data_IF_832792849999
#
_entry.id   IF_832792849999
#
_cell.length_a   1.000
_cell.length_b   1.000
_cell.length_c   1.000
_cell.angle_alpha   90.00
_cell.angle_beta   90.00
_cell.angle_gamma   90.00
#
_symmetry.space_group_name_H-M   'P 1'
#
loop_
_entity.id
_entity.type
_entity.pdbx_description
1 polymer ?
#
# COMPACT_ATOMS: atom_id res chain seq x y z
N UNK A 1 -39.50 4.16 -7.91
CA UNK A 1 -39.29 3.54 -9.17
C UNK A 1 -37.59 3.78 -9.51
N UNK A 2 -37.35 2.08 -9.53
CA UNK A 2 -36.03 1.72 -9.59
C UNK A 2 -35.25 1.68 -10.66
N UNK A 3 -33.96 1.84 -10.35
CA UNK A 3 -32.98 2.05 -11.29
C UNK A 3 -32.60 0.67 -11.05
N UNK A 4 -32.54 0.19 -12.16
CA UNK A 4 -32.01 -1.43 -12.32
C UNK A 4 -30.59 -1.19 -12.95
N UNK A 5 -29.47 -2.16 -12.60
CA UNK A 5 -28.28 -2.16 -12.65
C UNK A 5 -27.43 -2.75 -13.72
N UNK A 6 -26.71 -2.47 -14.43
CA UNK A 6 -25.72 -2.90 -15.57
C UNK A 6 -25.53 -4.24 -15.63
N UNK A 7 -25.73 -5.13 -16.62
CA UNK A 7 -25.11 -6.34 -17.23
C UNK A 7 -23.94 -6.09 -17.76
N UNK A 8 -22.73 -6.90 -17.33
CA UNK A 8 -21.40 -6.86 -18.39
C UNK A 8 -20.99 -8.33 -18.55
N UNK A 9 -20.62 -9.21 -19.28
CA UNK A 9 -20.42 -10.63 -19.69
C UNK A 9 -19.09 -11.03 -18.94
N UNK A 10 -18.96 -12.50 -18.30
CA UNK A 10 -18.09 -12.93 -17.76
C UNK A 10 -16.72 -13.28 -19.40
N UNK A 11 -15.78 -12.97 -19.22
CA UNK A 11 -14.50 -13.15 -20.44
C UNK A 11 -13.67 -14.76 -19.34
N UNK A 12 -13.91 -15.67 -20.22
CA UNK A 12 -13.02 -16.64 -20.25
C UNK A 12 -11.68 -16.79 -20.98
N UNK A 13 -10.53 -17.19 -20.02
CA UNK A 13 -9.17 -16.58 -21.19
C UNK A 13 -8.77 -18.17 -20.73
N UNK A 14 -8.51 -18.99 -21.90
CA UNK A 14 -7.91 -19.75 -21.65
C UNK A 14 -6.26 -19.80 -22.14
N UNK A 15 -6.01 -21.11 -21.25
CA UNK A 15 -4.08 -20.87 -21.09
C UNK A 15 -3.57 -21.56 -22.22
N UNK A 16 -3.08 -20.93 -23.71
CA UNK A 16 -2.49 -21.90 -24.60
C UNK A 16 -0.60 -22.01 -24.46
N UNK A 17 -0.03 -23.61 -24.29
CA UNK A 17 1.22 -23.90 -23.47
C UNK A 17 1.79 -23.88 -24.97
N UNK A 18 2.99 -23.05 -24.87
CA UNK A 18 4.13 -23.06 -26.28
C UNK A 18 5.22 -23.99 -25.43
N UNK A 19 5.20 -24.74 -26.66
CA UNK A 19 6.49 -25.78 -26.03
C UNK A 19 7.59 -25.29 -27.28
N UNK A 20 8.87 -24.89 -26.66
CA UNK A 20 9.86 -24.46 -27.43
C UNK A 20 10.72 -25.83 -27.04
N UNK A 21 11.38 -26.61 -28.23
CA UNK A 21 12.42 -27.37 -28.26
C UNK A 21 13.62 -26.85 -28.51
N UNK A 22 14.74 -26.73 -28.20
CA UNK A 22 16.27 -26.61 -28.82
C UNK A 22 17.36 -27.46 -28.44
N UNK A 23 17.85 -28.06 -29.78
CA UNK A 23 18.60 -28.80 -29.72
C UNK A 23 20.01 -28.47 -28.69
N UNK A 24 20.78 -29.62 -28.00
CA UNK A 24 22.42 -29.54 -28.10
C UNK A 24 23.19 -30.77 -28.26
N UNK A 25 24.13 -30.55 -28.92
CA UNK A 25 24.99 -31.58 -29.56
C UNK A 25 26.25 -31.70 -28.60
N UNK A 26 26.94 -31.97 -29.06
CA UNK A 26 27.80 -33.36 -28.07
C UNK A 26 29.16 -32.73 -27.39
N UNK A 27 29.28 -33.57 -26.54
CA UNK A 27 30.93 -33.16 -25.28
C UNK A 27 31.39 -34.50 -25.96
N UNK A 28 32.54 -33.67 -25.68
CA UNK A 28 34.42 -34.78 -25.97
C UNK A 28 34.43 -35.81 -25.28
N UNK A 29 35.32 -36.39 -25.93
CA UNK A 29 36.08 -37.89 -25.15
C UNK A 29 37.16 -38.37 -26.12
N UNK A 30 38.59 -38.30 -26.41
CA UNK A 30 39.83 -38.64 -25.78
C UNK A 30 40.35 -40.03 -25.93
N UNK A 31 41.63 -39.45 -26.72
CA UNK A 31 42.54 -40.51 -25.98
C UNK A 31 42.51 -41.70 -27.09
N UNK A 32 43.61 -42.05 -28.49
CA UNK A 32 44.56 -42.89 -27.87
C UNK A 32 45.70 -42.97 -29.16
N UNK A 33 47.22 -43.16 -28.32
CA UNK A 33 47.99 -44.12 -29.24
C UNK A 33 48.58 -44.28 -30.57
N UNK A 34 49.61 -43.72 -31.17
CA UNK A 34 51.54 -44.41 -31.14
C UNK A 34 51.36 -44.77 -32.40
N UNK A 35 52.89 -45.25 -32.74
CA UNK A 35 53.36 -44.86 -34.40
C UNK A 35 53.96 -45.66 -34.68
N UNK A 36 54.02 -45.78 -36.26
CA UNK A 36 55.34 -46.14 -37.01
C UNK A 36 55.88 -45.44 -38.19
N UNK A 37 57.09 -45.12 -38.45
CA UNK A 37 58.22 -45.47 -39.48
C UNK A 37 58.27 -44.72 -41.00
N UNK A 38 59.02 -43.99 -41.05
CA UNK A 38 60.18 -43.84 -41.90
C UNK A 38 59.86 -44.61 -43.32
N UNK A 39 60.15 -43.05 -44.16
CA UNK A 39 61.12 -43.25 -45.56
C UNK A 39 61.31 -42.04 -46.17
N UNK A 40 62.73 -42.58 -46.73
CA UNK A 40 63.40 -41.62 -47.15
C UNK A 40 63.34 -40.67 -48.61
N UNK A 41 63.05 -39.69 -49.14
CA UNK A 41 63.11 -39.42 -50.91
C UNK A 41 63.00 -38.18 -51.02
N UNK A 42 64.22 -37.18 -51.55
CA UNK A 42 64.38 -36.51 -52.51
C UNK A 42 64.48 -34.92 -51.77
N UNK A 43 65.56 -34.31 -52.42
CA UNK A 43 65.92 -32.91 -52.20
C UNK A 43 65.40 -31.94 -53.58
N UNK A 44 65.59 -30.73 -53.34
CA UNK A 44 65.58 -29.29 -54.12
C UNK A 44 63.96 -28.90 -53.85
N UNK A 45 63.70 -27.59 -53.44
CA UNK A 45 63.40 -26.42 -53.81
C UNK A 45 63.80 -25.23 -52.59
N UNK A 46 63.81 -24.12 -52.85
CA UNK A 46 64.52 -22.83 -52.28
C UNK A 46 63.16 -22.14 -52.22
N UNK A 47 62.89 -21.74 -51.13
CA UNK A 47 62.24 -20.12 -50.51
C UNK A 47 60.76 -19.94 -50.82
N UNK A 48 60.20 -18.91 -50.39
CA UNK A 48 59.73 -18.85 -48.76
C UNK A 48 58.64 -18.66 -49.04
N UNK A 49 57.87 -19.12 -47.91
CA UNK A 49 56.39 -18.68 -47.47
C UNK A 49 55.43 -18.07 -46.15
N UNK A 50 55.81 -17.07 -45.89
CA UNK A 50 55.40 -16.78 -44.88
C UNK A 50 54.26 -17.28 -44.14
N UNK A 51 53.94 -17.67 -43.08
CA UNK A 51 52.83 -17.82 -42.61
C UNK A 51 52.07 -17.21 -42.55
N UNK A 52 51.09 -17.00 -43.26
CA UNK A 52 49.82 -15.95 -43.39
C UNK A 52 49.44 -16.35 -41.65
N UNK A 53 49.37 -14.85 -40.92
CA UNK A 53 48.42 -14.88 -40.05
C UNK A 53 46.77 -14.67 -40.08
N UNK A 54 46.11 -15.69 -40.52
CA UNK A 54 44.68 -15.58 -40.66
C UNK A 54 44.08 -14.21 -39.84
N UNK A 55 44.14 -13.15 -40.82
CA UNK A 55 43.39 -11.90 -40.31
C UNK A 55 41.61 -12.39 -40.01
N UNK A 56 41.69 -12.82 -38.61
CA UNK A 56 40.35 -13.04 -38.50
C UNK A 56 39.50 -11.55 -38.45
N UNK A 57 38.80 -11.72 -39.63
CA UNK A 57 37.80 -10.46 -39.93
C UNK A 57 36.79 -10.30 -38.73
N UNK A 58 37.48 -9.13 -38.10
CA UNK A 58 36.57 -8.36 -36.94
C UNK A 58 36.26 -7.60 -37.56
N UNK A 59 34.84 -7.15 -36.91
CA UNK A 59 33.94 -6.45 -36.94
C UNK A 59 33.56 -5.24 -36.21
N UNK A 60 33.15 -3.79 -36.19
CA UNK A 60 32.71 -3.50 -34.90
C UNK A 60 30.97 -3.71 -34.84
N UNK A 61 30.51 -3.39 -33.76
CA UNK A 61 29.21 -3.65 -33.39
C UNK A 61 29.09 -2.60 -32.23
N UNK A 62 28.16 -1.73 -32.94
CA UNK A 62 27.78 -0.47 -32.02
C UNK A 62 26.63 -1.18 -30.76
N UNK A 63 26.31 -0.43 -29.53
CA UNK A 63 25.55 -1.02 -28.57
C UNK A 63 25.54 0.71 -27.96
N UNK A 64 23.35 0.83 -28.21
CA UNK A 64 23.36 2.34 -27.30
C UNK A 64 22.82 2.13 -26.05
N UNK A 65 23.25 2.22 -25.10
CA UNK A 65 22.48 2.13 -23.66
C UNK A 65 22.28 3.46 -22.95
N UNK A 66 20.75 3.25 -21.83
CA UNK A 66 20.74 4.61 -21.26
C UNK A 66 20.43 4.18 -19.71
N UNK A 67 21.62 4.76 -19.35
CA UNK A 67 21.79 4.88 -17.81
C UNK A 67 21.47 5.90 -16.85
N UNK A 68 21.23 5.66 -15.52
CA UNK A 68 21.13 6.90 -14.76
C UNK A 68 22.81 7.30 -14.12
N UNK A 69 23.93 6.30 -14.10
CA UNK A 69 24.55 6.98 -13.78
C UNK A 69 25.85 6.02 -14.53
N UNK A 70 26.98 6.64 -14.59
CA UNK A 70 28.01 6.48 -14.87
C UNK A 70 28.88 4.59 -14.87
N UNK A 71 28.51 4.75 -13.27
CA UNK A 71 29.24 3.34 -12.37
C UNK A 71 28.16 2.28 -12.60
N UNK A 72 27.10 2.20 -13.67
CA UNK A 72 26.39 1.48 -14.07
C UNK A 72 26.89 0.66 -15.71
N UNK A 73 27.94 1.40 -16.33
CA UNK A 73 28.79 0.76 -17.45
C UNK A 73 29.74 0.21 -16.83
N UNK A 74 29.90 -0.84 -17.21
CA UNK A 74 30.20 -2.12 -16.34
C UNK A 74 31.50 -2.79 -17.05
N UNK A 75 31.89 -2.09 -18.43
CA UNK A 75 32.97 -2.70 -19.46
C UNK A 75 34.10 -0.90 -19.13
N UNK A 76 35.16 -0.82 -19.85
CA UNK A 76 35.89 -0.18 -19.98
C UNK A 76 36.70 -0.36 -21.17
N UNK A 77 37.10 1.07 -21.95
CA UNK A 77 37.86 0.66 -23.26
C UNK A 77 39.19 -0.48 -23.07
N UNK A 78 39.00 -0.95 -24.17
CA UNK A 78 40.08 -2.08 -24.48
C UNK A 78 40.24 -3.07 -23.74
N UNK A 79 38.47 -3.24 -23.05
CA UNK A 79 38.51 -4.53 -21.65
C UNK A 79 38.40 -6.09 -22.68
N UNK A 80 38.65 -6.63 -22.45
CA UNK A 80 37.72 -8.21 -23.23
C UNK A 80 36.48 -8.69 -23.01
N UNK A 81 35.99 -8.60 -23.46
CA UNK A 81 34.12 -9.99 -23.31
C UNK A 81 34.30 -10.54 -23.68
N UNK A 82 33.09 -11.54 -23.27
CA UNK A 82 32.68 -12.71 -23.50
C UNK A 82 31.05 -12.18 -24.18
N UNK A 83 30.36 -13.30 -25.12
CA UNK A 83 29.36 -13.43 -24.84
C UNK A 83 28.54 -13.75 -23.72
N UNK A 84 27.55 -13.01 -23.38
CA UNK A 84 26.86 -12.78 -22.24
C UNK A 84 27.15 -12.44 -21.03
N UNK A 85 28.33 -11.83 -20.99
CA UNK A 85 28.88 -10.67 -20.43
C UNK A 85 28.15 -9.75 -20.01
N UNK A 86 27.74 -8.74 -18.88
CA UNK A 86 27.49 -7.78 -18.51
C UNK A 86 28.29 -6.60 -19.00
N UNK A 87 27.71 -5.63 -19.65
CA UNK A 87 27.89 -4.38 -20.29
C UNK A 87 27.26 -3.53 -19.68
N UNK A 88 26.43 -3.32 -19.06
CA UNK A 88 25.48 -2.47 -18.37
C UNK A 88 24.38 -2.84 -16.95
N UNK A 89 24.63 -2.66 -16.15
CA UNK A 89 23.80 -3.18 -14.70
C UNK A 89 23.07 -1.74 -14.01
N UNK A 90 22.19 -1.78 -14.25
CA UNK A 90 21.57 -0.72 -13.45
C UNK A 90 21.42 -1.18 -12.00
N UNK A 91 22.76 -0.72 -11.22
CA UNK A 91 22.78 -1.41 -9.68
C UNK A 91 22.54 0.22 -9.68
N UNK A 92 22.62 1.21 -9.46
CA UNK A 92 22.52 2.27 -8.70
C UNK A 92 20.65 2.49 -8.95
N UNK A 93 20.14 2.44 -9.53
CA UNK A 93 18.56 2.03 -9.90
C UNK A 93 17.98 1.22 -9.13
N UNK A 94 18.39 0.09 -9.11
CA UNK A 94 17.92 -0.98 -8.39
C UNK A 94 18.25 -0.65 -6.92
N UNK A 95 18.88 -0.28 -6.54
CA UNK A 95 19.31 -0.21 -5.00
C UNK A 95 18.74 0.91 -4.68
N UNK A 96 18.38 2.03 -5.26
CA UNK A 96 17.31 3.47 -5.19
C UNK A 96 15.77 2.68 -4.86
N UNK A 97 15.36 1.84 -5.69
CA UNK A 97 14.41 0.94 -5.98
C UNK A 97 14.03 -0.03 -4.62
N UNK A 98 14.91 -0.43 -3.93
CA UNK A 98 15.03 -1.39 -2.78
C UNK A 98 14.98 -0.86 -1.87
N UNK A 99 15.86 0.72 -1.87
CA UNK A 99 15.43 1.49 -0.52
C UNK A 99 14.22 1.91 -0.39
N UNK A 100 13.31 2.62 -1.52
CA UNK A 100 11.99 2.70 -1.85
C UNK A 100 11.38 1.69 -0.85
N UNK A 101 11.38 0.66 -1.68
CA UNK A 101 10.05 -0.34 -1.47
C UNK A 101 10.41 -0.69 0.21
N UNK A 102 11.79 -0.82 0.91
CA UNK A 102 12.26 -1.24 2.37
C UNK A 102 10.98 0.19 3.13
N UNK A 103 11.13 1.40 1.95
CA UNK A 103 10.88 2.52 2.94
C UNK A 103 8.97 2.38 2.86
N UNK A 104 8.27 1.66 1.95
CA UNK A 104 7.20 1.82 1.91
C UNK A 104 6.61 0.34 2.66
N UNK A 105 7.28 -0.34 2.61
CA UNK A 105 7.15 -1.67 3.32
C UNK A 105 7.22 -1.53 5.00
N UNK A 106 8.10 -0.49 5.58
CA UNK A 106 7.92 -0.12 7.00
C UNK A 106 6.40 1.21 7.10
N UNK A 107 5.94 2.01 6.26
CA UNK A 107 5.29 2.88 6.35
C UNK A 107 3.87 1.73 6.11
N UNK A 108 4.13 0.93 5.11
CA UNK A 108 2.52 -0.29 5.56
C UNK A 108 2.61 -0.91 7.10
N UNK A 109 3.50 -1.37 7.96
CA UNK A 109 3.48 -2.05 8.94
C UNK A 109 3.29 -0.61 9.82
N UNK A 110 3.83 0.55 9.84
CA UNK A 110 2.94 1.41 10.57
C UNK A 110 1.67 1.69 10.62
N UNK A 111 1.11 1.70 9.42
CA UNK A 111 -0.39 1.96 9.12
C UNK A 111 -1.26 0.77 8.81
N UNK A 112 -0.68 -0.69 9.27
CA UNK A 112 -1.48 -1.46 9.80
C UNK A 112 -1.47 -1.82 11.43
N UNK A 113 -0.93 -0.90 12.15
CA UNK A 113 -0.54 -0.77 13.46
C UNK A 113 -2.77 -0.84 14.10
N UNK A 114 -3.01 -1.55 15.19
CA UNK A 114 -4.83 -1.23 15.55
C UNK A 114 -4.99 -0.13 15.62
N UNK A 115 -5.97 0.31 15.38
CA UNK A 115 -6.59 1.59 16.09
C UNK A 115 -7.39 1.55 17.50
N UNK A 116 -6.82 2.54 18.51
CA UNK A 116 -7.08 2.43 19.69
C UNK A 116 -8.47 2.22 19.75
N UNK A 117 -9.27 0.78 20.33
CA UNK A 117 -10.70 0.91 20.18
C UNK A 117 -10.92 2.05 20.97
N UNK A 118 -12.06 2.74 20.63
CA UNK A 118 -13.02 3.52 21.40
C UNK A 118 -13.24 2.97 22.08
N UNK A 119 -13.08 2.91 23.68
CA UNK A 119 -13.64 2.61 24.67
C UNK A 119 -15.29 3.10 24.96
N UNK A 120 -16.02 2.22 24.84
CA UNK A 120 -17.48 3.05 24.17
C UNK A 120 -17.80 3.88 25.42
N UNK A 121 -18.49 5.01 25.19
CA UNK A 121 -18.97 6.28 26.03
C UNK A 121 -19.51 4.66 27.35
N UNK A 122 -18.73 4.84 28.69
CA UNK A 122 -18.93 3.64 29.29
C UNK A 122 -20.16 2.92 29.22
N UNK A 123 -20.90 2.27 28.99
CA UNK A 123 -21.72 1.57 29.25
C UNK A 123 -22.56 2.08 30.22
N UNK A 124 -22.20 2.22 31.46
CA UNK A 124 -22.10 3.06 32.60
C UNK A 124 -22.77 4.04 32.39
N UNK A 125 -21.65 5.15 32.13
CA UNK A 125 -22.79 6.44 31.68
C UNK A 125 -24.27 6.31 31.31
N UNK A 126 -24.20 5.87 30.25
CA UNK A 126 -25.46 5.47 29.89
C UNK A 126 -26.51 4.86 29.96
N UNK A 127 -26.20 3.88 31.20
CA UNK A 127 -27.26 3.48 32.30
C UNK A 127 -27.70 4.40 33.33
N UNK A 128 -26.31 5.16 33.89
CA UNK A 128 -26.60 6.45 34.62
C UNK A 128 -27.58 7.17 34.72
N UNK A 129 -27.45 7.89 33.27
CA UNK A 129 -28.86 8.94 33.00
C UNK A 129 -30.01 8.19 32.53
N UNK A 130 -29.94 7.23 32.40
CA UNK A 130 -31.19 6.60 32.35
C UNK A 130 -32.09 6.67 33.70
N UNK A 131 -31.36 5.45 34.61
CA UNK A 131 -31.55 5.71 35.95
C UNK A 131 -31.76 7.21 36.66
N UNK A 132 -30.90 8.13 36.00
CA UNK A 132 -31.36 9.84 36.70
C UNK A 132 -32.70 10.17 35.91
N UNK A 133 -32.95 9.62 34.69
CA UNK A 133 -34.02 9.88 34.11
C UNK A 133 -35.51 9.46 34.85
N UNK A 134 -34.98 8.20 35.20
CA UNK A 134 -36.26 6.78 35.54
C UNK A 134 -36.81 7.86 37.47
N UNK A 135 -35.45 8.22 38.00
CA UNK A 135 -35.58 8.91 39.54
C UNK A 135 -36.36 9.70 39.04
N UNK A 136 -36.00 10.79 38.53
CA UNK A 136 -36.87 11.75 38.30
C UNK A 136 -38.63 11.90 37.33
N UNK A 137 -38.60 11.53 36.88
CA UNK A 137 -39.83 10.59 36.41
C UNK A 137 -40.77 9.81 37.59
N UNK A 138 -39.68 9.65 38.24
CA UNK A 138 -40.67 8.55 39.79
C UNK A 138 -40.80 9.65 40.75
N UNK A 139 -39.90 11.01 40.62
CA UNK A 139 -40.20 11.96 41.58
C UNK A 139 -41.44 12.98 41.39
N UNK A 140 -41.71 13.12 39.89
CA UNK A 140 -42.76 13.62 38.84
C UNK A 140 -44.04 13.21 39.51
N UNK A 141 -43.83 11.67 39.00
CA UNK A 141 -45.19 10.79 39.34
C UNK A 141 -45.76 11.11 41.01
N UNK A 142 -45.04 11.02 42.06
CA UNK A 142 -45.18 11.05 43.30
C UNK A 142 -45.50 12.84 43.57
N UNK A 143 -45.11 13.50 43.14
CA UNK A 143 -45.65 15.15 43.43
C UNK A 143 -47.04 15.11 42.73
N UNK A 144 -47.15 14.71 41.61
CA UNK A 144 -48.11 14.80 40.89
C UNK A 144 -49.96 14.01 41.93
N UNK A 145 -49.02 12.53 42.40
CA UNK A 145 -50.14 11.93 42.89
C UNK A 145 -50.32 12.87 44.05
N UNK A 146 -49.59 13.41 44.66
CA UNK A 146 -49.65 14.47 45.66
C UNK A 146 -50.64 15.20 45.32
N UNK A 147 -50.52 16.04 44.49
CA UNK A 147 -51.37 17.23 43.99
C UNK A 147 -53.03 16.67 44.05
N UNK A 148 -52.78 15.29 43.13
CA UNK A 148 -53.95 14.93 42.97
C UNK A 148 -54.84 14.81 44.02
N UNK A 149 -54.01 13.95 45.07
CA UNK A 149 -54.53 13.87 46.83
C UNK A 149 -55.14 14.83 47.28
N UNK A 150 -54.58 16.16 46.66
CA UNK A 150 -54.88 17.40 47.71
C UNK A 150 -56.06 18.09 46.85
N UNK A 151 -56.24 17.82 45.70
CA UNK A 151 -57.05 18.93 44.69
C UNK A 151 -58.62 17.43 45.01
N UNK A 152 -58.57 16.40 45.71
CA UNK A 152 -59.99 15.46 45.96
C UNK A 152 -60.32 16.41 47.27
N UNK A 153 -59.67 16.84 48.06
CA UNK A 153 -60.48 17.52 49.45
C UNK A 153 -60.69 18.90 49.56
N UNK A 154 -60.34 19.58 48.36
CA UNK A 154 -60.49 20.99 48.31
C UNK A 154 -62.01 21.45 48.37
N UNK A 155 -62.62 22.79 48.72
CA UNK A 155 -63.54 23.05 48.79
C UNK A 155 -64.27 23.59 47.39
N UNK A 156 -65.40 23.14 46.92
CA UNK A 156 -65.85 23.56 45.88
C UNK A 156 -65.33 24.87 45.20
N UNK A 157 -65.72 25.82 46.25
CA UNK A 157 -66.00 27.38 46.18
C UNK A 157 -64.24 27.72 46.07
N UNK A 158 -63.46 28.25 45.33
CA UNK A 158 -62.46 29.13 45.82
C UNK A 158 -62.35 29.79 46.42
N UNK A 159 -63.30 30.29 46.98
CA UNK A 159 -63.38 31.96 47.50
C UNK A 159 -63.08 31.68 49.41
N UNK A 160 -63.85 30.51 49.88
CA UNK A 160 -64.65 29.74 50.71
C UNK A 160 -62.58 28.92 51.00
N UNK A 161 -62.49 28.13 50.16
CA UNK A 161 -60.94 27.62 50.22
C UNK A 161 -59.77 28.51 51.41
N UNK A 162 -59.96 30.17 50.36
CA UNK A 162 -58.66 30.77 51.12
C UNK A 162 -59.03 31.27 52.24
N UNK A 163 -60.16 31.34 52.66
CA UNK A 163 -60.45 31.51 53.83
C UNK A 163 -60.48 31.19 55.43
N UNK A 164 -60.85 29.72 54.77
CA UNK A 164 -61.30 28.66 55.68
C UNK A 164 -60.23 27.46 55.79
N UNK A 165 -59.19 27.60 54.60
CA UNK A 165 -58.07 26.61 54.72
C UNK A 165 -56.96 27.28 54.15
N UNK A 166 -56.34 28.50 54.64
CA UNK A 166 -55.41 29.24 53.94
C UNK A 166 -53.83 28.33 54.35
N UNK A 167 -53.54 27.22 55.15
CA UNK A 167 -52.37 26.65 54.98
C UNK A 167 -52.58 25.26 53.93
N UNK A 168 -53.64 24.72 53.83
CA UNK A 168 -53.75 24.20 52.35
C UNK A 168 -53.59 24.42 51.30
N UNK A 169 -54.07 25.84 51.38
CA UNK A 169 -53.73 26.28 49.77
C UNK A 169 -52.24 27.01 49.51
N UNK A 170 -51.73 27.42 51.09
CA UNK A 170 -49.96 27.57 50.38
C UNK A 170 -49.26 26.01 50.50
N UNK A 171 -50.04 25.02 50.79
CA UNK A 171 -49.54 23.66 50.89
C UNK A 171 -49.48 23.45 48.96
N UNK A 172 -50.13 23.46 48.73
CA UNK A 172 -50.98 23.14 47.31
C UNK A 172 -49.49 23.73 46.12
N UNK A 173 -49.92 25.40 46.62
CA UNK A 173 -48.63 26.12 46.12
C UNK A 173 -47.65 25.64 45.74
N UNK A 174 -47.10 25.10 47.04
CA UNK A 174 -45.81 24.79 47.25
C UNK A 174 -45.05 23.51 46.34
N UNK A 175 -46.59 22.81 46.74
CA UNK A 175 -46.82 21.14 45.80
C UNK A 175 -46.51 21.22 44.18
N UNK A 176 -47.23 22.78 43.57
CA UNK A 176 -47.09 23.18 42.57
C UNK A 176 -45.59 23.48 41.83
N UNK A 177 -45.15 24.30 42.87
CA UNK A 177 -44.02 24.75 42.56
C UNK A 177 -42.91 23.49 42.74
N UNK A 178 -42.80 22.74 43.55
CA UNK A 178 -42.09 20.94 43.60
C UNK A 178 -42.63 20.15 42.03
N UNK A 179 -43.60 20.41 41.35
CA UNK A 179 -43.71 20.04 40.43
C UNK A 179 -42.94 20.46 39.18
N UNK A 180 -43.37 21.43 39.33
CA UNK A 180 -42.54 22.63 38.15
C UNK A 180 -41.15 22.20 38.09
N UNK A 181 -40.57 21.91 39.27
CA UNK A 181 -39.05 21.78 39.76
C UNK A 181 -38.86 20.68 39.21
N UNK A 182 -39.76 19.81 39.45
CA UNK A 182 -39.23 18.03 39.07
C UNK A 182 -39.95 18.03 37.86
N UNK A 183 -40.93 18.56 37.30
CA UNK A 183 -40.63 18.90 35.44
C UNK A 183 -39.50 19.26 34.75
N UNK A 184 -39.13 20.25 35.08
CA UNK A 184 -37.06 20.95 34.99
C UNK A 184 -36.53 19.60 35.02
N UNK A 185 -36.14 19.50 35.91
CA UNK A 185 -35.65 17.72 36.29
C UNK A 185 -35.74 16.74 35.42
N UNK A 186 -36.62 16.27 35.16
CA UNK A 186 -36.87 15.15 33.89
C UNK A 186 -36.53 15.79 32.66
N UNK A 187 -36.63 17.46 32.16
CA UNK A 187 -36.19 17.65 31.06
C UNK A 187 -34.61 18.01 30.77
N UNK A 188 -34.14 17.96 32.26
CA UNK A 188 -32.71 17.84 31.96
C UNK A 188 -32.20 16.27 31.82
N UNK A 189 -32.55 15.70 33.02
CA UNK A 189 -32.19 14.19 32.53
C UNK A 189 -32.55 13.78 30.89
N UNK A 190 -33.18 14.21 30.54
CA UNK A 190 -33.76 14.16 28.54
C UNK A 190 -32.81 14.31 28.32
N UNK A 191 -32.43 15.63 28.28
CA UNK A 191 -30.99 16.16 27.63
C UNK A 191 -29.98 15.99 27.78
N UNK A 192 -29.62 15.40 28.93
CA UNK A 192 -28.24 14.44 29.19
C UNK A 192 -28.33 13.44 28.50
N UNK A 193 -28.97 12.89 28.79
CA UNK A 193 -29.78 10.96 27.89
C UNK A 193 -29.19 11.21 26.60
N UNK A 194 -30.25 12.46 25.73
CA UNK A 194 -30.12 12.47 24.38
C UNK A 194 -28.57 13.05 23.99
N UNK A 195 -27.65 13.96 24.55
CA UNK A 195 -26.30 14.37 24.44
C UNK A 195 -25.29 12.75 24.44
N UNK A 196 -25.27 12.07 25.82
CA UNK A 196 -24.66 11.02 25.43
C UNK A 196 -25.03 10.44 24.78
N UNK A 197 -26.32 9.96 24.16
CA UNK A 197 -26.34 9.24 22.47
C UNK A 197 -25.74 9.95 21.22
N UNK A 198 -26.20 11.09 21.57
CA UNK A 198 -25.12 11.89 20.10
C UNK A 198 -23.56 11.62 20.44
N UNK A 199 -22.98 11.89 21.54
CA UNK A 199 -21.50 11.81 21.68
C UNK A 199 -21.11 10.10 21.47
N UNK A 200 -22.07 8.77 21.40
CA UNK A 200 -21.63 8.05 21.55
C UNK A 200 -21.98 7.89 19.75
N UNK A 201 -23.06 8.06 19.19
CA UNK A 201 -22.99 7.98 17.48
C UNK A 201 -21.95 8.77 17.37
N UNK A 202 -21.34 9.79 17.64
CA UNK A 202 -20.48 10.55 17.01
C UNK A 202 -18.79 10.02 17.25
N UNK A 203 -18.87 9.27 18.22
CA UNK A 203 -17.79 8.38 18.34
C UNK A 203 -17.48 7.18 17.45
N UNK A 204 -18.56 6.11 17.52
CA UNK A 204 -18.50 5.07 16.12
C UNK A 204 -18.23 5.50 15.12
N UNK A 205 -18.48 6.89 14.32
CA UNK A 205 -18.72 7.62 13.28
C UNK A 205 -17.51 7.99 12.71
N UNK A 206 -16.65 8.63 13.48
CA UNK A 206 -15.40 8.68 13.78
C UNK A 206 -14.16 7.78 13.93
N UNK A 207 -14.64 6.57 14.54
CA UNK A 207 -13.98 4.93 14.51
C UNK A 207 -13.87 4.32 13.27
N UNK A 208 -15.37 4.69 12.73
CA UNK A 208 -15.30 3.90 11.67
C UNK A 208 -14.71 4.76 10.29
N UNK A 209 -14.67 6.21 9.99
CA UNK A 209 -14.12 7.03 9.75
C UNK A 209 -12.31 7.02 9.06
N UNK A 210 -12.03 6.47 10.51
CA UNK A 210 -10.92 6.36 10.76
C UNK A 210 -10.33 4.79 10.02
N UNK A 211 -10.76 4.32 10.62
CA UNK A 211 -10.96 2.64 10.00
C UNK A 211 -10.60 2.87 8.15
N UNK A 212 -11.88 3.63 7.84
CA UNK A 212 -11.93 3.62 6.49
C UNK A 212 -10.78 4.36 5.59
N UNK A 213 -10.40 5.45 6.68
CA UNK A 213 -8.97 6.52 6.22
C UNK A 213 -7.89 5.16 6.74
N UNK A 214 -7.69 4.33 7.36
CA UNK A 214 -6.60 3.41 7.04
C UNK A 214 -6.50 2.32 6.29
N UNK A 215 -7.60 2.02 5.99
CA UNK A 215 -7.91 1.02 4.55
C UNK A 215 -7.36 1.87 3.46
N UNK A 216 -7.74 3.28 3.12
CA UNK A 216 -7.35 3.58 1.64
C UNK A 216 -6.06 3.89 2.01
N UNK A 217 -5.47 4.19 2.77
CA UNK A 217 -3.85 4.67 3.18
C UNK A 217 -3.24 3.13 2.90
N UNK A 218 -3.84 1.90 3.66
CA UNK A 218 -3.19 0.87 3.57
C UNK A 218 -3.28 0.78 1.47
N UNK A 219 -4.18 0.76 0.60
CA UNK A 219 -4.14 0.36 -0.43
C UNK A 219 -3.58 1.03 -1.10
N UNK A 220 -3.48 2.37 -0.78
CA UNK A 220 -2.55 3.40 -1.67
C UNK A 220 -0.82 2.89 -1.75
N UNK A 221 -0.23 2.43 -0.71
CA UNK A 221 0.50 2.21 -0.24
C UNK A 221 1.54 0.56 -0.93
N UNK A 222 -0.10 -0.20 -0.83
CA UNK A 222 0.21 -1.23 -1.48
C UNK A 222 0.54 -0.95 -3.00
N UNK A 223 -0.41 0.06 -3.49
CA UNK A 223 -0.54 0.15 -5.14
C UNK A 223 1.12 0.63 -5.30
N UNK A 224 1.54 1.64 -4.77
CA UNK A 224 3.08 2.21 -4.73
C UNK A 224 3.73 0.73 -4.64
N UNK A 225 3.69 0.07 -4.12
CA UNK A 225 4.40 -1.22 -3.55
C UNK A 225 4.42 -1.85 -4.66
N UNK A 226 3.52 -2.14 -5.34
CA UNK A 226 3.42 -2.96 -6.95
C UNK A 226 4.41 -2.25 -7.63
N UNK A 227 3.80 -1.30 -7.77
CA UNK A 227 4.59 -0.46 -9.34
C UNK A 227 5.91 -0.42 -9.01
N UNK A 228 6.60 0.09 -7.32
CA UNK A 228 7.67 -0.25 -7.33
C UNK A 228 8.61 -1.83 -7.67
N UNK A 229 7.75 -2.38 -7.54
CA UNK A 229 8.11 -4.42 -7.35
C UNK A 229 7.93 -4.48 -9.00
N UNK A 230 7.16 -3.66 -9.67
CA UNK A 230 7.13 -3.96 -11.48
C UNK A 230 8.76 -3.40 -12.04
N UNK A 231 8.86 -1.59 -11.51
CA UNK A 231 10.28 -1.40 -11.65
C UNK A 231 11.20 -2.04 -11.64
N UNK A 232 11.23 -2.68 -10.48
CA UNK A 232 12.37 -3.46 -10.16
C UNK A 232 12.59 -4.67 -11.26
N UNK A 233 11.36 -5.50 -11.51
CA UNK A 233 11.31 -6.99 -12.60
C UNK A 233 11.69 -6.13 -13.90
N UNK A 234 11.69 -4.72 -14.23
CA UNK A 234 12.10 -4.68 -15.57
C UNK A 234 13.26 -3.90 -15.80
N UNK A 235 13.91 -3.89 -14.70
CA UNK A 235 15.53 -3.67 -14.59
C UNK A 235 16.46 -4.67 -14.94
N UNK A 236 16.67 -4.78 -16.02
CA UNK A 236 17.29 -5.85 -17.28
C UNK A 236 18.65 -5.69 -16.90
N UNK A 237 19.63 -6.41 -16.82
CA UNK A 237 21.17 -6.09 -17.37
C UNK A 237 21.18 -6.15 -18.27
N UNK A 238 21.93 -5.18 -19.38
CA UNK A 238 22.44 -5.36 -20.66
C UNK A 238 24.07 -6.25 -20.87
N UNK A 239 23.44 -7.40 -21.51
CA UNK A 239 24.56 -8.40 -21.69
C UNK A 239 25.29 -8.11 -23.23
N UNK A 240 26.44 -8.54 -23.49
CA UNK A 240 27.21 -8.79 -24.49
C UNK A 240 26.54 -9.76 -25.76
N UNK A 241 26.48 -9.50 -27.04
CA UNK A 241 25.81 -10.42 -27.89
C UNK A 241 26.97 -11.42 -28.30
N UNK A 242 28.00 -11.31 -28.07
CA UNK A 242 29.29 -11.55 -28.96
C UNK A 242 30.70 -11.11 -27.89
N UNK A 243 31.26 -12.48 -28.44
CA UNK A 243 32.78 -12.59 -27.94
C UNK A 243 33.72 -10.84 -28.70
N UNK A 244 34.74 -10.52 -27.65
CA UNK A 244 35.84 -9.37 -28.33
C UNK A 244 35.96 -8.77 -27.71
N UNK A 245 36.55 -7.09 -27.53
CA UNK A 245 37.07 -6.47 -26.90
C UNK A 245 36.42 -5.18 -27.13
N UNK A 246 36.32 -4.44 -26.22
CA UNK A 246 35.36 -2.92 -26.40
C UNK A 246 36.68 -1.94 -26.66
N UNK A 247 36.05 -1.83 -27.83
CA UNK A 247 36.58 -0.67 -28.71
C UNK A 247 36.72 0.56 -27.91
N UNK A 248 35.54 1.22 -27.92
CA UNK A 248 35.49 2.80 -27.42
C UNK A 248 34.01 2.56 -26.55
N UNK A 249 33.91 3.87 -25.47
CA UNK A 249 33.15 3.96 -24.10
C UNK A 249 32.76 4.95 -24.84
N UNK A 250 31.83 5.65 -25.23
CA UNK A 250 31.63 7.27 -25.82
C UNK A 250 29.98 7.59 -24.99
N UNK A 251 30.14 8.80 -23.84
CA UNK A 251 28.85 9.41 -23.69
C UNK A 251 28.37 10.10 -24.46
N UNK A 252 27.18 9.68 -25.10
CA UNK A 252 26.21 10.73 -26.20
C UNK A 252 25.87 12.28 -26.14
N UNK A 253 24.95 11.83 -24.72
CA UNK A 253 24.92 13.43 -24.34
C UNK A 253 24.19 12.43 -22.51
N UNK A 254 23.93 14.09 -21.76
CA UNK A 254 23.33 13.65 -20.56
C UNK A 254 21.98 14.36 -20.45
N UNK A 255 20.95 14.24 -20.12
CA UNK A 255 19.42 14.69 -19.96
C UNK A 255 20.20 14.88 -17.91
N UNK A 256 18.87 15.75 -17.31
CA UNK A 256 18.89 15.91 -16.14
C UNK A 256 18.96 14.53 -15.41
N UNK A 257 17.89 13.07 -16.16
CA UNK A 257 18.31 12.45 -15.30
C UNK A 257 18.99 11.09 -15.68
N UNK A 258 19.33 10.74 -16.70
CA UNK A 258 20.10 10.05 -17.91
C UNK A 258 21.11 10.31 -18.67
N UNK A 259 22.09 9.61 -18.80
CA UNK A 259 22.77 9.27 -19.36
C UNK A 259 22.83 8.44 -20.60
N UNK A 260 23.07 8.89 -21.63
CA UNK A 260 23.20 7.93 -23.28
C UNK A 260 24.48 7.89 -23.46
N UNK A 261 24.73 6.75 -23.90
CA UNK A 261 26.18 5.84 -23.94
C UNK A 261 26.54 5.01 -25.10
N UNK A 262 27.48 5.06 -26.06
CA UNK A 262 28.00 4.27 -26.84
C UNK A 262 28.77 3.35 -26.76
N UNK A 263 28.36 2.32 -26.85
CA UNK A 263 29.61 1.13 -26.59
C UNK A 263 30.07 0.69 -28.05
N UNK A 264 31.21 0.69 -28.16
CA UNK A 264 31.95 0.17 -29.99
C UNK A 264 32.57 -1.42 -29.43
N UNK A 265 31.89 -2.76 -29.70
CA UNK A 265 32.79 -3.71 -29.81
C UNK A 265 33.75 -4.12 -31.02
N UNK A 266 34.77 -4.60 -30.75
CA UNK A 266 35.19 -5.26 -31.89
C UNK A 266 35.61 -6.79 -31.80
N UNK A 267 34.35 -7.15 -32.78
CA UNK A 267 34.07 -8.73 -32.69
C UNK A 267 35.13 -9.68 -33.30
N UNK A 268 35.47 -10.55 -32.55
CA UNK A 268 36.11 -11.70 -33.18
C UNK A 268 34.88 -12.84 -34.04
N UNK A 269 34.69 -13.04 -35.13
CA UNK A 269 34.75 -14.25 -35.98
C UNK A 269 35.28 -15.70 -35.54
#
# INVERSE_FOLDING_TARGET
MRILLDSFPFLSVGLLIAAVTFHTGPSNGLADSKPKILTRGNIFSLSPTQAQKTESASFLHTIQITVTHIEDIKVKEKQQVKKGDIISDRISERSSLLTKKRQLEIAMAKASLPLTKTEPITKSQFQQERMALHKAQSELTRVTQQIDHYQGFAFKDPQLSEILEPEKVKELAALKEKQILATVAVKEALARLNAAQIQHSLQLTTYQTNLSKQKYELESLRSQLQEVNEQIQEIVAVRSPYDGSVYRVKILGQNDRNLTAEIVLTVKR
#
